data_IF_080946537489
#
_entry.id   IF_080946537489
#
_cell.length_a   1.000
_cell.length_b   1.000
_cell.length_c   1.000
_cell.angle_alpha   90.00
_cell.angle_beta   90.00
_cell.angle_gamma   90.00
#
_symmetry.space_group_name_H-M   'P 1'
#
loop_
_entity.id
_entity.type
_entity.pdbx_description
1 polymer ?
#
# COMPACT_ATOMS: atom_id res chain seq x y z
N UNK A 1 15.09 39.66 29.17
CA UNK A 1 16.27 38.75 28.66
C UNK A 1 16.59 38.22 27.24
N UNK A 2 16.90 38.89 26.60
CA UNK A 2 18.52 39.31 26.40
C UNK A 2 19.30 37.71 26.17
N UNK A 3 20.17 37.86 25.05
CA UNK A 3 20.54 38.14 23.96
C UNK A 3 21.10 37.03 22.94
N UNK A 4 20.55 37.02 21.58
CA UNK A 4 21.83 37.57 20.52
C UNK A 4 23.05 36.40 20.47
N UNK A 5 23.69 35.39 18.81
CA UNK A 5 23.56 36.26 17.81
C UNK A 5 23.31 35.67 16.41
N UNK A 6 23.74 35.52 15.34
CA UNK A 6 23.87 35.73 14.00
C UNK A 6 25.07 35.14 13.91
N UNK A 7 25.60 34.15 12.97
CA UNK A 7 26.86 33.76 12.53
C UNK A 7 26.37 33.39 10.73
N UNK A 8 26.17 34.15 9.91
CA UNK A 8 26.46 33.81 8.53
C UNK A 8 27.73 33.64 8.07
N UNK A 9 27.88 32.14 7.57
CA UNK A 9 28.86 32.05 6.54
C UNK A 9 28.77 31.61 5.05
N UNK A 10 27.95 32.07 4.19
CA UNK A 10 28.25 31.79 2.61
C UNK A 10 29.16 30.69 2.08
N UNK A 11 28.82 29.90 2.04
CA UNK A 11 30.19 29.09 0.64
C UNK A 11 28.75 28.80 -0.61
N UNK A 12 28.61 29.31 -1.39
CA UNK A 12 28.18 29.21 -2.73
C UNK A 12 28.68 27.77 -3.50
N UNK A 13 27.68 27.03 -3.48
CA UNK A 13 27.16 26.26 -4.36
C UNK A 13 25.86 25.85 -5.20
N UNK A 14 25.55 26.63 -5.89
CA UNK A 14 24.61 26.51 -7.00
C UNK A 14 25.26 24.63 -7.37
N UNK A 15 24.36 23.44 -7.54
CA UNK A 15 24.41 22.49 -8.81
C UNK A 15 22.71 22.08 -8.41
N UNK A 16 22.03 22.32 -10.04
CA UNK A 16 20.98 22.36 -10.06
C UNK A 16 20.71 20.70 -10.09
N UNK A 17 19.60 20.55 -9.77
CA UNK A 17 18.78 18.76 -10.19
C UNK A 17 19.07 18.81 -11.74
N UNK A 18 20.20 17.73 -11.86
CA UNK A 18 19.92 17.30 -13.31
C UNK A 18 19.18 15.83 -13.78
N UNK A 19 18.13 15.35 -14.03
CA UNK A 19 17.64 14.48 -14.21
C UNK A 19 18.67 13.94 -15.61
N UNK A 20 19.50 13.56 -15.29
CA UNK A 20 20.51 12.75 -16.70
C UNK A 20 19.83 11.49 -16.62
N UNK A 21 18.69 12.00 -17.89
CA UNK A 21 18.02 10.89 -18.75
C UNK A 21 19.90 10.43 -19.56
N UNK A 22 18.99 8.96 -19.21
CA UNK A 22 20.15 7.61 -19.70
C UNK A 22 20.63 7.77 -20.82
N UNK A 23 19.91 8.86 -22.33
CA UNK A 23 20.46 8.88 -23.40
C UNK A 23 22.26 9.55 -23.75
N UNK A 24 22.65 10.40 -22.50
CA UNK A 24 23.71 11.37 -23.24
C UNK A 24 24.51 10.09 -22.88
N UNK A 25 24.97 9.49 -21.73
CA UNK A 25 25.80 8.39 -21.70
C UNK A 25 26.45 7.58 -23.29
N UNK A 26 25.43 7.55 -24.16
CA UNK A 26 25.63 6.98 -25.46
C UNK A 26 26.25 8.16 -26.65
N UNK A 27 26.13 9.70 -26.34
CA UNK A 27 26.99 10.37 -26.95
C UNK A 27 28.24 10.89 -26.81
N UNK A 28 28.46 10.20 -25.43
CA UNK A 28 29.93 10.14 -25.60
C UNK A 28 30.98 8.72 -26.08
N UNK A 29 30.03 8.00 -26.89
CA UNK A 29 30.59 6.88 -27.33
C UNK A 29 30.30 7.17 -28.95
N UNK A 30 29.93 7.87 -29.62
CA UNK A 30 29.46 7.74 -30.96
C UNK A 30 30.46 8.97 -31.63
N UNK A 31 31.54 9.34 -30.76
CA UNK A 31 32.61 10.56 -31.62
C UNK A 31 33.62 9.83 -32.22
N UNK A 32 33.67 8.69 -31.63
CA UNK A 32 35.36 7.50 -32.54
C UNK A 32 34.75 6.38 -33.34
N UNK A 33 34.01 6.92 -34.45
CA UNK A 33 34.25 5.86 -35.90
C UNK A 33 35.31 6.66 -36.68
N UNK A 34 36.36 6.35 -36.45
CA UNK A 34 37.63 6.63 -37.99
C UNK A 34 39.02 5.72 -37.46
N UNK A 35 39.05 4.76 -38.05
CA UNK A 35 40.22 3.51 -38.54
C UNK A 35 40.75 3.04 -37.12
N UNK A 36 40.71 2.28 -37.29
CA UNK A 36 41.89 0.96 -37.84
C UNK A 36 41.88 0.41 -36.74
N UNK A 37 43.04 -1.03 -36.68
CA UNK A 37 43.73 -1.69 -35.55
C UNK A 37 43.49 -2.23 -34.28
N UNK A 38 43.55 -3.99 -34.52
CA UNK A 38 43.99 -4.67 -33.69
C UNK A 38 42.50 -5.43 -32.67
N UNK A 39 42.07 -6.75 -32.88
CA UNK A 39 41.91 -7.79 -32.18
C UNK A 39 42.40 -8.31 -30.33
N UNK A 40 41.33 -7.77 -29.95
CA UNK A 40 41.39 -7.77 -28.24
C UNK A 40 40.73 -7.30 -27.76
N UNK A 41 39.99 -6.44 -27.69
CA UNK A 41 38.74 -5.58 -27.28
C UNK A 41 37.45 -5.67 -27.53
N UNK A 42 36.90 -6.67 -28.52
CA UNK A 42 35.65 -6.66 -29.14
C UNK A 42 34.98 -8.41 -28.18
N UNK A 43 35.83 -8.87 -28.10
CA UNK A 43 35.35 -10.10 -27.57
C UNK A 43 35.19 -10.23 -25.98
N UNK A 44 36.01 -9.49 -25.34
CA UNK A 44 35.56 -8.76 -23.41
C UNK A 44 34.48 -7.89 -23.55
N UNK A 45 34.40 -7.01 -24.53
CA UNK A 45 33.00 -6.64 -24.62
C UNK A 45 31.40 -7.01 -24.97
N UNK A 46 31.46 -8.19 -25.64
CA UNK A 46 30.42 -9.21 -26.26
C UNK A 46 30.19 -9.88 -24.85
N UNK A 47 31.64 -10.65 -24.66
CA UNK A 47 31.27 -11.34 -23.18
C UNK A 47 31.19 -10.75 -22.25
N UNK A 48 31.47 -9.04 -22.17
CA UNK A 48 30.53 -8.48 -20.71
C UNK A 48 29.12 -8.16 -21.16
N UNK A 49 29.01 -7.95 -22.18
CA UNK A 49 27.56 -7.77 -22.97
C UNK A 49 26.35 -9.28 -22.57
N UNK A 50 26.75 -10.39 -23.17
CA UNK A 50 26.36 -11.24 -22.51
C UNK A 50 26.43 -11.80 -21.50
N UNK A 51 27.32 -11.79 -20.77
CA UNK A 51 27.20 -11.82 -18.59
C UNK A 51 26.24 -10.80 -18.66
N UNK A 52 25.60 -8.93 -18.95
CA UNK A 52 25.47 -8.85 -18.61
C UNK A 52 23.51 -8.61 -19.12
N UNK A 53 23.68 -9.58 -20.10
CA UNK A 53 22.43 -10.28 -20.03
C UNK A 53 21.37 -11.32 -19.95
N UNK A 54 22.67 -12.51 -19.44
CA UNK A 54 22.20 -13.30 -18.38
C UNK A 54 21.89 -12.81 -17.50
N UNK A 55 22.66 -12.46 -16.48
CA UNK A 55 22.34 -11.09 -14.84
C UNK A 55 20.74 -10.93 -15.04
N UNK A 56 20.60 -9.82 -15.83
CA UNK A 56 19.23 -9.57 -16.05
C UNK A 56 18.19 -10.29 -16.50
N UNK A 57 18.38 -11.44 -17.48
CA UNK A 57 17.86 -12.29 -17.40
C UNK A 57 17.49 -13.22 -16.33
N UNK A 58 18.70 -13.86 -15.10
CA UNK A 58 18.32 -14.58 -14.52
C UNK A 58 17.85 -14.05 -13.28
N UNK A 59 18.18 -12.26 -13.17
CA UNK A 59 17.22 -11.28 -12.14
C UNK A 59 15.75 -11.38 -12.28
N UNK A 60 15.22 -11.10 -13.28
CA UNK A 60 14.32 -11.24 -14.19
C UNK A 60 12.83 -12.66 -13.79
N UNK A 61 14.04 -13.64 -13.69
CA UNK A 61 13.12 -15.06 -13.47
C UNK A 61 13.17 -15.15 -11.87
N UNK A 62 14.29 -14.76 -11.32
CA UNK A 62 14.36 -14.78 -9.94
C UNK A 62 12.99 -14.15 -8.73
N UNK A 63 12.85 -12.63 -9.79
CA UNK A 63 11.55 -11.45 -9.32
C UNK A 63 10.30 -12.41 -9.50
N UNK A 64 10.37 -12.90 -10.92
CA UNK A 64 8.57 -13.72 -11.23
C UNK A 64 8.63 -14.86 -10.25
N UNK A 65 9.79 -16.01 -10.09
CA UNK A 65 9.45 -16.51 -9.07
C UNK A 65 9.29 -16.35 -7.47
N UNK A 66 9.45 -15.46 -7.61
CA UNK A 66 9.71 -15.39 -5.55
C UNK A 66 8.77 -13.62 -5.21
N UNK A 67 7.91 -13.13 -6.80
CA UNK A 67 6.81 -12.87 -6.57
C UNK A 67 7.18 -11.12 -6.27
N UNK A 68 8.60 -10.69 -6.65
CA UNK A 68 9.13 -9.25 -6.88
C UNK A 68 8.72 -8.85 -7.78
N UNK A 69 8.62 -7.55 -7.90
CA UNK A 69 8.31 -6.21 -9.17
C UNK A 69 9.63 -6.34 -9.52
N UNK A 70 11.02 -6.24 -9.20
CA UNK A 70 11.82 -6.33 -9.89
C UNK A 70 12.75 -4.35 -9.64
N UNK A 71 11.79 -3.81 -9.21
CA UNK A 71 12.50 -2.73 -8.83
C UNK A 71 12.56 -2.69 -7.27
N UNK A 72 13.48 -2.45 -6.91
CA UNK A 72 14.34 -3.06 -4.99
C UNK A 72 13.54 -2.24 -4.03
N UNK A 73 12.80 -0.53 -4.27
CA UNK A 73 12.93 0.13 -3.64
C UNK A 73 10.93 0.02 -2.75
N UNK A 74 10.55 -0.61 -3.96
CA UNK A 74 8.95 -0.67 -4.29
C UNK A 74 8.92 -2.14 -3.43
N UNK A 75 10.11 -2.89 -3.47
CA UNK A 75 9.52 -4.59 -2.85
C UNK A 75 10.19 -4.54 -1.49
N UNK A 76 11.01 -3.13 -0.79
CA UNK A 76 11.15 -3.12 0.08
C UNK A 76 9.98 -2.07 0.58
N UNK A 77 9.54 -1.42 0.47
CA UNK A 77 8.25 -0.80 0.83
C UNK A 77 7.52 -1.80 1.02
N UNK A 78 7.03 -2.69 -0.05
CA UNK A 78 5.55 -3.40 -0.21
C UNK A 78 5.67 -4.58 1.44
N UNK A 79 6.94 -4.87 1.58
CA UNK A 79 7.50 -5.89 3.16
C UNK A 79 7.66 -5.05 4.12
N UNK A 80 7.87 -3.64 4.03
CA UNK A 80 7.96 -3.00 5.31
C UNK A 80 6.09 -2.54 5.38
N UNK A 81 5.61 -2.36 4.93
CA UNK A 81 3.66 -2.01 5.02
C UNK A 81 3.36 -3.62 5.30
N UNK A 82 3.90 -4.72 4.58
CA UNK A 82 2.88 -5.99 5.36
C UNK A 82 3.88 -6.23 6.91
N UNK A 83 4.52 -6.01 7.40
CA UNK A 83 5.70 -6.36 8.20
C UNK A 83 4.56 -5.22 9.94
N UNK A 84 4.47 -3.96 9.22
CA UNK A 84 3.86 -2.97 9.82
C UNK A 84 2.54 -3.35 10.25
N UNK A 85 1.59 -3.69 9.17
CA UNK A 85 0.61 -4.34 9.12
C UNK A 85 0.32 -5.70 10.40
N UNK A 86 1.24 -6.28 10.51
CA UNK A 86 1.19 -7.74 10.94
C UNK A 86 1.60 -7.73 12.25
N UNK A 87 2.61 -6.76 12.05
CA UNK A 87 2.76 -6.63 14.24
C UNK A 87 1.81 -5.19 14.75
N UNK A 88 1.10 -4.67 13.90
CA UNK A 88 0.03 -4.42 14.55
C UNK A 88 -0.93 -5.35 14.94
N UNK A 89 -1.07 -6.27 13.74
CA UNK A 89 -2.62 -6.99 14.04
C UNK A 89 -2.45 -8.04 15.27
N UNK A 90 -0.74 -8.69 15.05
CA UNK A 90 -0.14 -9.34 16.16
C UNK A 90 -0.22 -8.84 17.88
N UNK A 91 -0.04 -7.35 17.91
CA UNK A 91 -0.36 -6.42 19.19
C UNK A 91 -1.85 -6.66 19.60
N UNK A 92 -2.59 -6.38 18.35
CA UNK A 92 -4.11 -6.36 18.62
C UNK A 92 -5.20 -7.94 18.80
N UNK A 93 -4.06 -8.98 19.02
CA UNK A 93 -4.75 -10.23 19.13
C UNK A 93 -5.29 -10.65 17.97
N UNK A 94 -5.22 -10.60 16.89
CA UNK A 94 -5.71 -11.28 15.98
C UNK A 94 -4.97 -12.34 15.36
N UNK A 95 -5.84 -13.70 14.77
CA UNK A 95 -4.76 -15.24 14.75
C UNK A 95 -4.36 -14.88 13.55
N UNK A 96 -3.20 -15.75 13.46
CA UNK A 96 -2.26 -16.07 12.28
C UNK A 96 -3.24 -16.26 10.62
N UNK A 97 -4.71 -16.83 11.32
CA UNK A 97 -5.64 -17.11 9.95
C UNK A 97 -6.37 -15.81 9.59
N UNK A 98 -6.63 -14.80 10.32
CA UNK A 98 -7.38 -13.66 10.32
C UNK A 98 -5.97 -12.83 9.77
N UNK A 99 -4.97 -12.64 10.17
CA UNK A 99 -4.11 -11.96 9.15
C UNK A 99 -3.84 -12.43 8.27
N UNK A 100 -4.28 -13.12 7.68
CA UNK A 100 -3.90 -14.35 6.23
C UNK A 100 -4.73 -13.78 5.44
N UNK A 101 -6.40 -13.65 6.41
CA UNK A 101 -6.95 -13.15 5.35
C UNK A 101 -7.33 -11.76 5.17
N UNK A 102 -6.85 -11.19 5.96
CA UNK A 102 -6.77 -9.65 5.58
C UNK A 102 -5.53 -9.07 4.61
N UNK A 103 -4.46 -9.88 4.41
CA UNK A 103 -3.54 -9.77 3.46
C UNK A 103 -4.42 -9.48 1.57
N UNK A 104 -5.50 -10.15 1.71
CA UNK A 104 -6.31 -10.14 0.34
C UNK A 104 -6.94 -9.16 0.40
N UNK A 105 -7.26 -8.24 1.42
CA UNK A 105 -7.61 -6.56 1.79
C UNK A 105 -6.86 -5.30 1.82
N UNK A 106 -5.88 -5.82 1.58
CA UNK A 106 -4.62 -4.40 1.95
C UNK A 106 -3.99 -4.65 0.97
N UNK A 107 -3.60 -3.26 0.26
CA UNK A 107 -2.75 -2.91 -0.67
C UNK A 107 -1.51 -2.41 -0.18
N UNK A 108 -0.64 -3.78 -0.14
CA UNK A 108 0.65 -3.62 -0.02
C UNK A 108 1.74 -1.88 -0.68
N UNK A 109 1.33 -2.25 -1.93
CA UNK A 109 1.78 -1.60 -2.60
C UNK A 109 1.42 0.15 -2.65
N UNK A 110 0.61 0.86 -1.69
CA UNK A 110 0.57 1.58 -1.20
C UNK A 110 0.44 1.57 0.49
N UNK A 111 0.98 3.00 0.63
CA UNK A 111 1.77 3.13 2.30
C UNK A 111 0.67 2.41 3.04
N UNK A 112 1.35 1.88 4.09
CA UNK A 112 0.14 1.53 5.24
C UNK A 112 1.08 2.05 6.61
N UNK A 113 0.17 2.61 7.76
CA UNK A 113 0.69 3.17 9.10
C UNK A 113 -0.44 3.11 9.95
N UNK A 114 0.21 3.12 11.18
CA UNK A 114 -0.03 2.89 12.36
C UNK A 114 -0.59 4.49 12.55
N UNK A 115 -2.08 4.58 13.37
CA UNK A 115 -2.33 5.75 13.39
C UNK A 115 -3.01 5.61 14.76
N UNK A 116 -2.65 7.14 15.08
CA UNK A 116 -3.79 7.52 16.59
C UNK A 116 -4.40 8.40 16.48
N UNK A 117 -6.03 8.13 16.25
CA UNK A 117 -7.10 9.12 16.48
C UNK A 117 -7.07 9.76 17.40
N UNK A 118 -7.62 10.85 17.69
CA UNK A 118 -8.31 11.38 19.15
C UNK A 118 -9.28 11.01 19.25
N UNK A 119 -10.23 11.59 20.36
CA UNK A 119 -11.39 11.81 20.80
C UNK A 119 -12.46 12.57 19.55
N UNK A 120 -13.37 12.11 19.45
CA UNK A 120 -14.70 12.73 18.45
C UNK A 120 -14.41 12.10 17.28
N UNK A 121 -13.54 11.79 16.88
CA UNK A 121 -13.19 11.71 15.29
C UNK A 121 -14.60 10.51 14.94
N UNK A 122 -15.08 11.13 13.44
CA UNK A 122 -16.03 10.78 13.11
C UNK A 122 -15.70 9.66 12.03
N UNK A 123 -16.07 8.70 11.97
CA UNK A 123 -15.96 7.58 10.60
C UNK A 123 -17.19 6.94 11.03
N UNK A 124 -17.17 6.09 9.87
CA UNK A 124 -18.30 5.10 8.85
C UNK A 124 -17.97 4.08 8.62
N UNK A 125 -18.76 3.20 8.93
CA UNK A 125 -18.68 1.85 8.79
C UNK A 125 -19.66 1.07 7.73
N UNK A 126 -19.53 0.67 6.70
CA UNK A 126 -20.31 0.01 5.59
C UNK A 126 -20.88 -1.29 6.40
N UNK A 127 -22.10 -1.25 6.89
CA UNK A 127 -22.76 -2.31 7.04
C UNK A 127 -24.08 -2.43 6.91
N UNK A 128 -24.17 -3.58 7.19
CA UNK A 128 -26.65 -4.33 6.78
C UNK A 128 -26.23 -3.19 7.90
N UNK A 129 -27.91 -2.85 7.78
CA UNK A 129 -28.93 -1.91 8.77
C UNK A 129 -29.11 -2.85 10.08
N UNK A 130 -28.75 -1.94 11.13
CA UNK A 130 -28.72 -2.89 12.52
C UNK A 130 -28.10 -3.92 12.59
N UNK A 131 -27.34 -4.15 11.91
CA UNK A 131 -26.11 -5.18 11.99
C UNK A 131 -24.67 -5.35 12.75
N UNK A 132 -23.71 -6.06 13.09
CA UNK A 132 -22.98 -6.15 14.44
C UNK A 132 -21.97 -5.19 13.89
N UNK A 133 -21.34 -4.47 14.54
CA UNK A 133 -20.16 -3.42 14.06
C UNK A 133 -19.51 -4.31 14.11
N UNK A 134 -18.83 -4.32 12.86
CA UNK A 134 -17.12 -4.81 12.39
C UNK A 134 -15.79 -3.90 12.55
N UNK A 135 -14.63 -4.28 12.02
CA UNK A 135 -13.66 -3.58 12.35
C UNK A 135 -13.16 -2.74 11.57
N UNK A 136 -13.40 -2.53 10.71
CA UNK A 136 -13.21 -1.71 9.35
C UNK A 136 -13.79 -0.11 9.39
N UNK A 137 -13.33 0.56 9.18
CA UNK A 137 -13.51 2.11 8.73
C UNK A 137 -13.22 2.96 7.85
N UNK A 138 -14.53 3.36 7.34
CA UNK A 138 -14.16 4.46 5.79
C UNK A 138 -13.71 5.85 6.70
N UNK A 139 -13.33 6.40 6.23
CA UNK A 139 -12.87 8.51 6.09
C UNK A 139 -13.91 9.53 6.19
N UNK A 140 -15.05 9.01 4.84
CA UNK A 140 -16.47 9.75 4.73
C UNK A 140 -17.15 8.42 4.65
N UNK A 141 -18.11 9.08 4.49
CA UNK A 141 -20.08 8.45 3.96
C UNK A 141 -20.10 8.22 2.64
N UNK A 142 -18.86 9.14 1.92
CA UNK A 142 -18.97 9.25 0.87
C UNK A 142 -18.26 7.84 0.23
N UNK A 143 -17.98 7.27 0.54
CA UNK A 143 -16.74 5.84 0.31
C UNK A 143 -17.87 4.97 0.38
N UNK A 144 -17.74 4.27 -1.05
CA UNK A 144 -19.11 3.27 -1.41
C UNK A 144 -18.19 2.07 -0.80
N UNK A 145 -19.06 1.00 -0.39
CA UNK A 145 -18.96 -0.48 -0.48
C UNK A 145 -17.57 -1.18 -1.36
N UNK A 146 -17.72 -0.86 -3.08
CA UNK A 146 -17.25 -1.48 -3.51
C UNK A 146 -15.71 -0.89 -4.02
N UNK A 147 -15.28 0.43 -3.03
CA UNK A 147 -14.07 1.32 -2.69
C UNK A 147 -13.45 0.62 -1.74
N UNK A 148 -14.43 -0.43 -0.80
CA UNK A 148 -13.79 -0.77 0.39
C UNK A 148 -13.51 -2.15 0.23
N UNK A 149 -14.04 -2.55 -0.88
CA UNK A 149 -13.02 -4.25 -1.34
C UNK A 149 -14.12 -5.02 -1.01
N UNK A 150 -15.23 -4.51 -0.85
CA UNK A 150 -17.13 -5.58 -0.34
C UNK A 150 -18.25 -5.53 -0.83
N UNK A 151 -18.89 -6.02 -0.98
CA UNK A 151 -20.28 -6.06 -1.77
C UNK A 151 -21.02 -4.89 -1.26
N UNK A 152 -21.86 -3.68 -2.07
CA UNK A 152 -22.84 -3.10 -1.52
C UNK A 152 -24.02 -3.99 -0.97
N UNK A 153 -24.58 -5.15 -0.99
CA UNK A 153 -25.33 -5.81 -0.59
C UNK A 153 -24.96 -6.80 0.44
N UNK A 154 -25.38 -6.97 1.44
CA UNK A 154 -25.13 -8.37 2.80
C UNK A 154 -26.47 -9.04 3.34
N UNK A 155 -26.53 -10.10 3.61
CA UNK A 155 -27.29 -11.39 4.06
C UNK A 155 -27.34 -10.37 5.71
N UNK A 156 -28.49 -10.21 6.26
CA UNK A 156 -29.04 -10.36 7.86
C UNK A 156 -28.77 -11.47 8.35
N UNK A 157 -27.82 -11.31 9.12
CA UNK A 157 -27.17 -12.16 10.02
C UNK A 157 -28.65 -13.25 10.78
N UNK A 158 -28.66 -14.87 10.64
CA UNK A 158 -29.45 -15.56 10.85
C UNK A 158 -30.91 -15.51 9.97
N UNK A 159 -30.95 -15.06 8.93
CA UNK A 159 -31.67 -14.54 8.08
C UNK A 159 -31.41 -14.76 6.46
N UNK A 160 -32.19 -14.98 5.33
CA UNK A 160 -31.63 -15.45 3.74
C UNK A 160 -31.96 -13.81 3.28
N UNK A 161 -32.51 -13.05 4.22
CA UNK A 161 -32.81 -11.64 4.00
C UNK A 161 -31.18 -10.77 3.28
N UNK A 162 -31.45 -10.63 1.95
CA UNK A 162 -30.92 -9.40 1.66
C UNK A 162 -30.71 -8.41 1.46
N UNK A 163 -29.63 -7.09 1.92
CA UNK A 163 -30.03 -5.70 1.79
C UNK A 163 -28.85 -4.97 1.42
N UNK A 164 -29.27 -3.56 1.30
CA UNK A 164 -28.45 -2.52 1.08
C UNK A 164 -27.63 -2.53 2.25
N UNK A 165 -26.54 -2.10 2.08
CA UNK A 165 -25.32 -1.94 3.12
C UNK A 165 -25.59 -0.10 3.57
N UNK A 166 -25.55 0.28 4.66
CA UNK A 166 -25.24 1.37 4.94
C UNK A 166 -24.25 2.15 5.54
N UNK A 167 -23.68 3.34 5.33
CA UNK A 167 -22.63 3.56 5.65
C UNK A 167 -23.10 3.95 7.43
N UNK A 168 -22.72 3.54 8.28
CA UNK A 168 -23.30 4.00 9.91
C UNK A 168 -22.16 4.64 10.24
N UNK A 169 -22.51 5.68 11.01
CA UNK A 169 -21.31 6.98 11.18
C UNK A 169 -20.96 6.25 13.29
N UNK A 170 -19.87 6.04 13.22
CA UNK A 170 -19.25 5.56 14.63
C UNK A 170 -18.15 7.10 15.16
N UNK A 171 -18.60 7.28 16.35
CA UNK A 171 -17.64 8.61 16.99
C UNK A 171 -16.39 7.68 17.94
N UNK A 172 -15.22 8.14 17.78
CA UNK A 172 -14.42 8.05 18.98
C UNK A 172 -14.29 8.36 19.91
N UNK A 173 -14.56 7.70 20.92
CA UNK A 173 -14.83 8.02 22.18
C UNK A 173 -13.68 8.37 23.14
N UNK A 174 -12.20 7.87 23.24
CA UNK A 174 -10.93 7.79 23.59
C UNK A 174 -9.97 7.98 22.37
N UNK A 175 -8.57 8.15 22.63
CA UNK A 175 -7.49 7.96 22.09
C UNK A 175 -7.24 6.19 21.57
N UNK A 176 -7.41 6.00 20.33
CA UNK A 176 -7.29 4.98 19.86
C UNK A 176 -6.45 4.67 18.48
N UNK A 177 -5.64 3.81 18.55
CA UNK A 177 -4.70 3.03 17.53
C UNK A 177 -5.53 2.65 16.71
N UNK A 178 -5.46 2.79 15.17
CA UNK A 178 -6.13 2.27 14.00
C UNK A 178 -4.73 2.01 12.80
N UNK A 179 -4.97 0.83 12.07
CA UNK A 179 -4.13 0.71 10.70
C UNK A 179 -4.67 1.13 9.96
N UNK A 180 -4.20 2.55 9.11
CA UNK A 180 -4.17 2.79 7.75
C UNK A 180 -3.76 2.35 6.57
N UNK A 181 -4.67 1.76 6.08
CA UNK A 181 -4.39 1.24 4.34
C UNK A 181 -5.10 1.65 3.07
N UNK A 182 -4.97 1.17 1.89
CA UNK A 182 -5.99 1.14 1.03
C UNK A 182 -6.22 -0.25 1.07
N UNK A 183 -7.92 -0.45 0.38
CA UNK A 183 -7.97 -1.52 -0.05
C UNK A 183 -8.01 -2.22 -1.50
N UNK A 184 -7.55 -3.84 -1.56
CA UNK A 184 -7.28 -4.23 -2.98
C UNK A 184 -8.75 -4.53 -2.89
N UNK A 185 -9.00 -4.37 -5.12
CA UNK A 185 -10.25 -5.22 -5.02
C UNK A 185 -10.02 -5.92 -5.31
N UNK A 186 -11.39 -6.78 -4.44
CA UNK A 186 -11.46 -8.11 -4.23
C UNK A 186 -12.60 -9.03 -4.39
N UNK A 187 -12.60 -10.47 -5.13
CA UNK A 187 -13.61 -10.96 -5.29
C UNK A 187 -14.80 -11.14 -4.15
N UNK A 188 -15.90 -10.63 -3.78
CA UNK A 188 -16.31 -10.82 -2.49
C UNK A 188 -17.58 -11.67 -2.16
N UNK A 189 -17.01 -12.96 -1.76
CA UNK A 189 -17.66 -14.33 -2.10
C UNK A 189 -18.11 -14.61 -0.12
N UNK A 190 -18.58 -13.76 0.48
CA UNK A 190 -18.63 -13.63 2.17
C UNK A 190 -19.96 -12.93 2.60
N UNK A 191 -20.16 -11.67 1.86
CA UNK A 191 -21.29 -11.10 1.85
C UNK A 191 -22.94 -10.82 1.84
N UNK A 192 -22.87 -11.93 0.39
CA UNK A 192 -24.10 -12.40 -0.12
C UNK A 192 -24.06 -13.96 -0.49
N UNK A 193 -24.31 -15.29 0.38
CA UNK A 193 -24.38 -16.70 0.28
C UNK A 193 -24.38 -16.71 -1.25
N UNK A 194 -23.45 -17.56 -2.01
CA UNK A 194 -23.51 -17.80 -3.58
C UNK A 194 -23.50 -16.96 -4.36
N UNK A 195 -23.50 -15.83 -4.17
CA UNK A 195 -23.49 -14.47 -4.63
C UNK A 195 -22.04 -13.95 -4.84
N UNK A 196 -21.00 -14.24 -5.59
CA UNK A 196 -19.72 -13.55 -5.56
C UNK A 196 -19.56 -12.36 -6.30
N UNK A 197 -19.35 -11.12 -5.81
CA UNK A 197 -19.24 -9.65 -6.04
C UNK A 197 -17.63 -9.04 -6.51
N UNK A 198 -17.52 -8.63 -7.78
CA UNK A 198 -16.31 -8.25 -7.85
C UNK A 198 -16.33 -6.53 -7.36
N UNK A 199 -15.52 -6.49 -6.36
CA UNK A 199 -15.16 -4.93 -5.91
C UNK A 199 -14.44 -4.25 -6.91
N UNK A 200 -14.27 -2.63 -6.19
CA UNK A 200 -13.31 -2.16 -6.89
C UNK A 200 -11.62 -1.90 -6.54
N UNK A 201 -12.27 -1.66 -4.88
CA UNK A 201 -10.59 -1.49 -4.18
C UNK A 201 -10.59 0.28 -4.38
N UNK A 202 -9.44 0.38 -3.75
CA UNK A 202 -9.06 1.74 -4.06
C UNK A 202 -9.10 2.50 -2.76
N UNK A 203 -9.90 2.08 -1.98
CA UNK A 203 -10.07 3.78 -0.76
C UNK A 203 -9.87 3.09 0.26
N UNK A 204 -9.34 4.51 1.40
CA UNK A 204 -8.68 4.49 2.67
C UNK A 204 -9.58 3.77 3.38
N UNK A 205 -9.36 3.00 3.93
CA UNK A 205 -9.72 2.12 5.27
C UNK A 205 -9.05 1.81 6.72
N UNK A 206 -9.44 2.29 7.49
CA UNK A 206 -8.86 1.90 8.84
C UNK A 206 -9.20 0.67 9.83
N UNK A 207 -8.76 -0.02 10.51
CA UNK A 207 -8.96 -1.32 10.74
C UNK A 207 -8.77 -1.19 12.56
N UNK A 208 -9.18 -1.47 13.07
CA UNK A 208 -9.81 -1.37 14.98
C UNK A 208 -10.00 -2.96 15.27
N UNK A 209 -9.44 -3.44 16.39
CA UNK A 209 -10.01 -4.66 17.13
C UNK A 209 -11.36 -4.04 18.46
N UNK A 210 -10.67 -2.57 18.58
CA UNK A 210 -11.41 -1.81 19.89
C UNK A 210 -12.08 -1.37 19.98
N UNK A 211 -13.23 -2.23 19.19
CA UNK A 211 -14.84 -1.41 19.28
C UNK A 211 -15.54 -1.02 19.96
N UNK A 212 -15.50 -1.49 21.46
CA UNK A 212 -15.74 -0.48 22.73
C UNK A 212 -15.35 1.28 22.36
N UNK A 213 -14.40 1.41 21.59
CA UNK A 213 -14.01 3.06 21.55
C UNK A 213 -14.97 3.42 20.52
N UNK A 214 -15.31 2.73 19.83
CA UNK A 214 -16.18 3.55 18.35
C UNK A 214 -17.59 3.27 19.23
N UNK A 215 -18.45 4.78 19.13
CA UNK A 215 -19.98 4.49 19.29
C UNK A 215 -20.94 4.95 18.41
N UNK A 216 -21.50 4.35 17.88
CA UNK A 216 -22.45 4.55 17.00
C UNK A 216 -23.21 6.11 17.37
N UNK A 217 -22.77 7.17 16.26
CA UNK A 217 -23.01 8.73 16.28
C UNK A 217 -24.76 8.52 16.49
N UNK A 218 -25.04 9.47 17.43
CA UNK A 218 -26.72 9.74 17.84
C UNK A 218 -27.22 10.65 16.72
#
# INVERSE_FOLDING_TARGET
>A
MAWVADLSAACSGAHGSAEGSDGQKWSMLAGGFAGGFLGGKGGAKFDAFNRTKAISARRAYLNEKFGRTGDLNKDITIRGNKESARDFLESKGFTSQQIKDFDNGIDYTQRVSVETLNRNKVLYQNQVPNGRQGNWYALSEKVEPTELGINPKGTIYGTDKIVDKVAMPYVTQEKVQVLRSTSLPALDTWSVKDVPFQTKGGAIQLLSSEKDLFKVKP
#
